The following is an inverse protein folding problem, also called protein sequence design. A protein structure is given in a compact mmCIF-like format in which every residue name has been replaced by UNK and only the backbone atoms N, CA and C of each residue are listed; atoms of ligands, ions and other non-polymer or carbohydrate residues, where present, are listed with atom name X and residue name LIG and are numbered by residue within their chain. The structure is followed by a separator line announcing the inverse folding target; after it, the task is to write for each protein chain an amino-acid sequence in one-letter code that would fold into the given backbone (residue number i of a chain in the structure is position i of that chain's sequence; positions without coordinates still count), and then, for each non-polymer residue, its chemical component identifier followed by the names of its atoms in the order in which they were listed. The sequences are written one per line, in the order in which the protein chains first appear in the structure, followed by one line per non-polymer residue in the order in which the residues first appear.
data_IF_757928708707
#
_entry.id   IF_757928708707
#
_cell.length_a   1.000
_cell.length_b   1.000
_cell.length_c   1.000
_cell.angle_alpha   90.00
_cell.angle_beta   90.00
_cell.angle_gamma   90.00
#
_symmetry.space_group_name_H-M   'P 1'
#
loop_
_entity.id
_entity.type
_entity.pdbx_description
1 polymer ?
#
# COMPACT_ATOMS: atom_id res chain seq x y z
N UNK A 1 -4.59 -14.85 27.19
CA UNK A 1 -5.07 -13.45 27.17
C UNK A 1 -4.17 -13.66 25.98
N UNK A 2 -5.14 -12.45 24.89
CA UNK A 2 -4.19 -11.82 23.56
C UNK A 2 -3.63 -10.45 24.10
N UNK A 3 -2.75 -10.09 23.16
CA UNK A 3 -2.16 -8.73 23.35
C UNK A 3 -2.70 -7.76 23.38
N UNK A 4 -3.85 -7.87 22.56
CA UNK A 4 -4.96 -6.98 22.05
C UNK A 4 -5.97 -6.56 23.25
N UNK A 5 -6.03 -7.79 24.32
CA UNK A 5 -7.11 -7.56 25.40
C UNK A 5 -6.20 -6.33 26.51
N UNK A 6 -5.04 -6.59 26.56
CA UNK A 6 -4.04 -5.44 27.13
C UNK A 6 -4.19 -3.72 26.13
N UNK A 7 -4.01 -4.28 25.32
CA UNK A 7 -3.28 -2.99 24.34
C UNK A 7 -5.02 -2.21 24.47
N UNK A 8 -6.36 -2.77 24.44
CA UNK A 8 -7.65 -2.26 24.59
C UNK A 8 -8.01 -1.90 26.16
N UNK A 9 -7.32 -2.13 26.93
CA UNK A 9 -7.06 -1.77 29.00
C UNK A 9 -6.43 -0.42 28.55
N UNK A 10 -5.19 -1.02 28.38
CA UNK A 10 -4.12 0.35 27.79
C UNK A 10 -4.98 1.45 28.15
N UNK A 11 -5.25 1.03 26.20
CA UNK A 11 -6.78 2.71 25.87
C UNK A 11 -7.80 2.94 26.26
N UNK A 12 -8.29 2.15 27.34
CA UNK A 12 -9.61 2.54 28.06
C UNK A 12 -9.22 3.63 29.09
N UNK A 13 -7.66 3.29 29.63
CA UNK A 13 -7.42 3.63 30.60
C UNK A 13 -6.83 5.30 30.23
N UNK A 14 -6.11 5.20 29.30
CA UNK A 14 -5.56 6.66 28.54
C UNK A 14 -6.64 7.45 28.23
N UNK A 15 -8.01 7.38 27.87
CA UNK A 15 -9.21 7.72 27.51
C UNK A 15 -9.85 8.20 29.02
N UNK A 16 -9.47 7.75 30.10
CA UNK A 16 -9.75 8.46 31.19
C UNK A 16 -9.18 9.79 31.77
N UNK A 17 -7.66 8.94 31.73
CA UNK A 17 -6.64 10.20 32.16
C UNK A 17 -6.27 10.37 33.12
N UNK A 18 -6.96 9.24 34.10
CA UNK A 18 -6.75 8.58 35.43
C UNK A 18 -5.57 7.19 35.18
N UNK A 19 -5.13 6.69 36.69
CA UNK A 19 -4.35 5.70 36.83
C UNK A 19 -5.79 4.91 36.80
N UNK A 20 -5.61 3.76 36.44
CA UNK A 20 -6.98 2.63 36.59
C UNK A 20 -6.77 2.15 38.31
N UNK A 21 -7.81 1.57 38.73
CA UNK A 21 -8.28 1.29 39.66
C UNK A 21 -8.10 -0.51 40.03
N UNK A 22 -7.90 -1.07 38.79
CA UNK A 22 -7.71 -2.47 38.62
C UNK A 22 -6.56 -2.65 37.50
N UNK A 23 -5.67 -3.86 37.75
CA UNK A 23 -5.15 -4.22 36.49
C UNK A 23 -6.08 -4.63 35.30
N UNK A 24 -5.44 -4.97 34.32
CA UNK A 24 -5.73 -5.75 32.80
C UNK A 24 -6.43 -7.33 33.02
N UNK A 25 -7.37 -7.27 33.91
CA UNK A 25 -7.51 -8.65 34.30
C UNK A 25 -8.77 -8.39 34.83
N UNK A 26 -8.82 -6.69 35.46
CA UNK A 26 -9.75 -6.32 35.84
C UNK A 26 -9.52 -6.75 37.52
N UNK A 27 -8.52 -7.34 37.95
CA UNK A 27 -8.40 -7.32 40.08
C UNK A 27 -7.69 -6.43 39.87
N UNK A 28 -8.26 -6.05 41.42
CA UNK A 28 -7.82 -5.05 42.53
C UNK A 28 -6.51 -4.85 42.79
N UNK A 29 -5.46 -3.98 42.85
CA UNK A 29 -4.16 -3.79 43.08
C UNK A 29 -4.18 -4.32 44.00
N UNK A 30 -2.63 -4.53 44.73
CA UNK A 30 -2.51 -5.35 46.09
C UNK A 30 -2.54 -4.11 47.19
N UNK A 31 -3.41 -4.44 48.21
CA UNK A 31 -3.30 -3.00 49.23
C UNK A 31 -1.93 -3.03 49.66
N UNK A 32 -1.80 -1.42 49.77
CA UNK A 32 -0.80 -0.86 50.07
C UNK A 32 0.53 -0.74 48.49
N UNK A 33 0.08 -1.27 47.61
CA UNK A 33 1.51 -1.41 46.58
C UNK A 33 1.01 0.22 45.84
N UNK A 34 2.08 0.90 45.02
CA UNK A 34 2.23 1.75 44.95
C UNK A 34 1.13 1.98 44.00
N UNK A 35 0.37 1.39 43.47
CA UNK A 35 -0.66 1.07 41.97
C UNK A 35 -2.09 1.70 43.20
N UNK A 36 -2.02 0.70 43.85
CA UNK A 36 -3.14 1.05 44.60
C UNK A 36 -3.81 2.57 45.51
N UNK A 37 -2.37 3.14 45.56
CA UNK A 37 -2.42 4.43 46.48
C UNK A 37 -2.18 5.24 45.55
N UNK A 38 -2.06 4.94 43.84
CA UNK A 38 -2.00 5.88 43.32
C UNK A 38 -3.48 6.00 41.99
N UNK A 39 -4.20 4.89 42.57
CA UNK A 39 -5.41 4.71 41.41
C UNK A 39 -6.69 6.14 41.35
N UNK A 40 -7.22 6.30 40.43
CA UNK A 40 -7.68 7.58 40.54
C UNK A 40 -7.06 8.98 40.70
N UNK A 41 -5.80 8.88 40.69
CA UNK A 41 -5.17 10.20 40.10
C UNK A 41 -4.68 10.33 39.05
N UNK A 42 -4.15 11.44 38.36
CA UNK A 42 -4.46 12.05 37.47
C UNK A 42 -2.70 11.25 36.54
N UNK A 43 -3.39 10.56 35.65
CA UNK A 43 -2.48 10.37 34.77
C UNK A 43 -1.61 11.50 33.72
N UNK A 44 -0.42 11.73 33.92
CA UNK A 44 0.04 12.64 32.65
C UNK A 44 -0.02 13.67 32.49
N UNK A 45 -0.63 14.47 34.03
CA UNK A 45 -1.14 15.65 34.05
C UNK A 45 -2.23 15.74 33.46
N UNK A 46 -3.70 14.47 33.66
CA UNK A 46 -4.82 14.93 32.47
C UNK A 46 -4.76 14.74 31.20
N UNK A 47 -3.77 14.21 30.76
CA UNK A 47 -3.57 14.24 29.18
C UNK A 47 -4.32 13.13 28.49
N UNK A 48 -5.10 12.98 27.47
CA UNK A 48 -5.71 11.89 27.33
C UNK A 48 -4.50 11.40 26.03
N UNK A 49 -4.95 10.24 25.85
CA UNK A 49 -4.40 9.15 24.84
C UNK A 49 -5.86 8.42 24.11
N UNK A 50 -5.59 8.76 22.90
CA UNK A 50 -6.70 7.80 22.29
C UNK A 50 -5.88 7.36 20.91
N UNK A 51 -6.51 6.44 20.27
CA UNK A 51 -6.15 5.33 18.90
C UNK A 51 -5.32 6.10 18.05
N UNK A 52 -4.66 6.07 17.91
CA UNK A 52 -4.02 6.76 16.60
C UNK A 52 -4.42 6.27 15.15
N UNK A 53 -4.06 4.91 15.09
CA UNK A 53 -3.96 3.95 14.21
C UNK A 53 -2.71 2.78 14.47
N UNK A 54 -2.81 1.83 13.43
CA UNK A 54 -1.49 0.61 13.61
C UNK A 54 -1.45 0.41 12.32
N UNK A 55 -0.29 0.71 12.84
CA UNK A 55 1.37 0.15 11.49
C UNK A 55 1.90 -0.57 11.52
N UNK A 56 1.68 -1.81 10.96
CA UNK A 56 3.00 -2.79 10.25
C UNK A 56 3.02 -3.31 8.84
N UNK A 57 3.94 -4.41 8.62
CA UNK A 57 3.95 -4.72 7.16
C UNK A 57 2.65 -5.43 7.53
N UNK A 58 2.66 -5.64 5.92
CA UNK A 58 1.12 -6.57 5.24
C UNK A 58 0.78 -7.84 6.58
N UNK A 59 2.12 -8.65 6.83
CA UNK A 59 1.99 -10.03 6.97
C UNK A 59 1.83 -9.70 8.52
N UNK A 60 2.39 -9.10 9.01
CA UNK A 60 2.06 -8.79 11.07
C UNK A 60 0.65 -7.86 10.55
N UNK A 61 0.36 -7.57 9.48
CA UNK A 61 -1.08 -6.96 9.66
C UNK A 61 -2.31 -8.40 9.61
N UNK A 62 -1.96 -9.10 9.01
CA UNK A 62 -2.63 -10.49 8.51
C UNK A 62 -2.79 -11.02 10.02
N UNK A 63 -1.65 -11.21 10.38
CA UNK A 63 -1.84 -11.81 11.33
C UNK A 63 -2.31 -11.33 12.83
N UNK A 64 -2.38 -10.08 13.02
CA UNK A 64 -2.82 -9.26 14.30
C UNK A 64 -3.66 -8.70 13.91
N UNK A 65 -4.72 -8.56 12.67
CA UNK A 65 -6.06 -8.46 13.04
C UNK A 65 -6.98 -9.91 12.46
N UNK A 66 -6.08 -10.87 11.88
CA UNK A 66 -7.50 -11.86 11.61
C UNK A 66 -7.38 -11.67 10.10
N UNK A 67 -6.83 -10.88 9.21
CA UNK A 67 -7.52 -10.92 7.59
C UNK A 67 -7.84 -11.99 6.94
N UNK A 68 -9.21 -12.24 6.64
CA UNK A 68 -9.30 -13.10 5.74
C UNK A 68 -9.42 -13.24 4.11
N UNK A 69 -9.13 -11.50 4.19
CA UNK A 69 -8.82 -11.06 2.95
C UNK A 69 -7.59 -10.37 2.97
N UNK A 70 -6.28 -10.68 1.94
CA UNK A 70 -5.11 -10.29 2.46
C UNK A 70 -4.19 -10.13 0.93
N UNK A 71 -3.10 -10.09 0.91
CA UNK A 71 -1.96 -10.21 0.11
C UNK A 71 -1.95 -11.66 -0.23
N UNK A 72 -1.95 -12.12 0.95
CA UNK A 72 -1.74 -14.27 0.65
C UNK A 72 -2.74 -14.54 0.34
N UNK A 73 -4.08 -13.94 -0.03
CA UNK A 73 -5.18 -14.62 -1.01
C UNK A 73 -5.67 -14.07 -2.13
N UNK A 74 -4.97 -13.36 -2.51
CA UNK A 74 -4.61 -12.81 -4.33
C UNK A 74 -5.43 -11.34 -3.82
N UNK A 75 -5.71 -10.65 -2.98
CA UNK A 75 -6.29 -9.02 -2.98
C UNK A 75 -4.99 -8.44 -2.65
N UNK A 76 -5.30 -7.31 -3.07
CA UNK A 76 -4.52 -5.78 -2.81
C UNK A 76 -4.45 -5.44 -1.04
N UNK A 77 -5.10 -5.27 -0.61
CA UNK A 77 -5.72 -4.76 0.80
C UNK A 77 -7.40 -5.42 1.49
N UNK A 78 -6.93 -4.79 2.62
CA UNK A 78 -8.45 -4.91 3.29
C UNK A 78 -9.30 -4.07 3.22
N UNK A 79 -9.37 -2.89 2.35
CA UNK A 79 -10.50 -1.93 2.19
C UNK A 79 -10.70 -2.04 0.84
N UNK A 80 -10.91 -3.00 -0.09
CA UNK A 80 -11.49 -3.47 -1.50
C UNK A 80 -11.26 -5.15 -1.97
N UNK A 81 -11.71 -5.02 -2.84
CA UNK A 81 -11.71 -6.57 -3.71
C UNK A 81 -11.67 -6.66 -4.77
N UNK A 82 -10.26 -5.17 -4.77
CA UNK A 82 -9.49 -5.69 -6.03
C UNK A 82 -8.45 -7.02 -5.87
N UNK A 83 -8.23 -7.51 -6.99
CA UNK A 83 -7.50 -8.87 -6.60
C UNK A 83 -6.95 -9.77 -8.17
N UNK A 84 -6.16 -10.10 -7.99
CA UNK A 84 -5.83 -10.88 -9.62
C UNK A 84 -6.21 -11.77 -10.34
N UNK A 85 -7.07 -12.28 -9.74
CA UNK A 85 -7.66 -13.64 -10.64
C UNK A 85 -9.18 -12.85 -11.02
N UNK A 86 -9.82 -12.16 -10.45
CA UNK A 86 -11.23 -11.70 -10.53
C UNK A 86 -11.31 -10.65 -11.52
N UNK A 87 -11.37 -11.04 -12.83
CA UNK A 87 -11.02 -10.05 -14.42
C UNK A 87 -12.12 -8.65 -13.97
N UNK A 88 -13.06 -8.86 -13.03
CA UNK A 88 -13.83 -7.52 -13.29
C UNK A 88 -13.78 -6.85 -11.98
N UNK A 89 -12.78 -7.52 -10.93
CA UNK A 89 -11.71 -6.73 -9.86
C UNK A 89 -10.42 -6.61 -10.49
N UNK A 90 -9.81 -7.01 -11.54
CA UNK A 90 -8.11 -6.66 -11.63
C UNK A 90 -7.52 -5.17 -11.15
N UNK A 91 -6.89 -5.36 -10.35
CA UNK A 91 -6.31 -4.46 -9.85
C UNK A 91 -4.99 -3.96 -10.97
N UNK A 92 -5.17 -4.46 -12.18
CA UNK A 92 -4.30 -3.90 -13.45
C UNK A 92 -4.80 -3.04 -14.44
N UNK A 93 -6.35 -3.60 -14.11
CA UNK A 93 -7.64 -2.63 -14.93
C UNK A 93 -7.29 -0.84 -14.45
N UNK A 94 -6.83 -0.16 -14.90
CA UNK A 94 -6.99 1.23 -14.65
C UNK A 94 -8.04 2.12 -15.58
N UNK A 95 -8.82 1.59 -16.48
CA UNK A 95 -9.76 2.16 -16.68
C UNK A 95 -10.87 2.71 -15.81
N UNK A 96 -11.48 3.80 -16.08
CA UNK A 96 -12.10 4.98 -15.52
C UNK A 96 -13.34 3.75 -15.04
N UNK A 97 -13.77 2.95 -15.87
CA UNK A 97 -14.96 1.36 -15.37
C UNK A 97 -13.92 0.64 -14.73
N UNK A 98 -13.14 0.51 -14.59
CA UNK A 98 -12.58 -0.34 -13.58
C UNK A 98 -13.52 -0.83 -11.99
N UNK A 99 -13.94 -2.21 -12.19
CA UNK A 99 -14.97 -2.91 -11.02
C UNK A 99 -14.39 -2.18 -9.25
N UNK A 100 -13.12 -2.57 -9.22
CA UNK A 100 -12.17 -2.64 -8.04
C UNK A 100 -12.39 -1.11 -7.12
N UNK A 101 -12.49 -0.03 -8.40
CA UNK A 101 -13.03 1.47 -8.16
C UNK A 101 -14.68 1.99 -6.76
N UNK A 102 -15.40 0.48 -6.85
CA UNK A 102 -17.00 0.71 -6.45
C UNK A 102 -16.60 -0.68 -5.17
N UNK A 103 -15.53 -1.40 -5.13
CA UNK A 103 -15.58 -2.42 -4.44
C UNK A 103 -15.35 -2.25 -2.93
N UNK A 104 -15.03 -0.83 -2.70
CA UNK A 104 -14.66 -0.63 -1.11
C UNK A 104 -15.63 -0.71 -0.70
N UNK A 105 -14.84 -1.46 0.48
CA UNK A 105 -15.18 -2.46 1.80
C UNK A 105 -15.26 -1.36 2.91
N UNK A 106 -16.42 -0.89 3.50
CA UNK A 106 -16.65 -0.09 4.97
C UNK A 106 -16.44 -0.56 6.31
N UNK A 107 -16.24 0.03 7.05
CA UNK A 107 -15.67 -0.47 8.87
C UNK A 107 -17.23 -1.56 8.80
N UNK A 108 -18.08 -0.63 8.64
CA UNK A 108 -19.21 -1.77 9.12
C UNK A 108 -19.70 -2.91 7.90
N UNK A 109 -19.17 -3.04 7.17
CA UNK A 109 -19.17 -3.91 5.91
C UNK A 109 -18.18 -5.34 6.15
N UNK A 110 -17.10 -4.72 6.80
CA UNK A 110 -16.14 -5.65 7.33
C UNK A 110 -16.05 -6.06 8.13
N UNK A 111 -17.22 -6.00 9.72
CA UNK A 111 -18.02 -6.15 10.65
C UNK A 111 -18.80 -7.10 10.42
N UNK A 112 -20.02 -6.68 9.69
CA UNK A 112 -20.86 -8.03 9.06
C UNK A 112 -20.22 -8.54 8.90
N UNK A 113 -19.04 -9.27 7.80
CA UNK A 113 -18.59 -9.95 6.91
C UNK A 113 -17.79 -11.17 7.78
N UNK A 114 -17.24 -10.42 8.67
CA UNK A 114 -15.82 -10.63 9.65
C UNK A 114 -16.73 -11.94 10.77
N UNK A 115 -17.89 -12.09 11.04
CA UNK A 115 -18.20 -12.33 12.29
C UNK A 115 -17.15 -13.64 13.08
N UNK A 116 -16.73 -14.64 12.12
CA UNK A 116 -15.80 -15.49 12.56
C UNK A 116 -14.58 -15.37 12.57
N UNK A 117 -14.18 -14.09 12.13
CA UNK A 117 -12.79 -14.11 12.10
C UNK A 117 -12.70 -12.63 12.27
N UNK A 118 -13.60 -11.82 13.52
CA UNK A 118 -13.56 -10.55 14.05
C UNK A 118 -11.75 -10.66 14.20
N UNK A 119 -11.46 -8.97 14.00
CA UNK A 119 -10.07 -7.94 14.47
C UNK A 119 -10.41 -8.20 15.95
N UNK A 120 -9.32 -9.18 16.67
CA UNK A 120 -9.37 -9.07 17.64
C UNK A 120 -9.14 -7.25 18.42
N UNK A 121 -8.56 -6.31 17.51
CA UNK A 121 -8.71 -4.88 17.44
C UNK A 121 -9.55 -4.75 18.25
N UNK A 122 -11.18 -4.66 17.38
CA UNK A 122 -12.51 -4.86 17.56
C UNK A 122 -12.35 -4.36 18.99
N UNK A 123 -11.87 -4.92 20.29
CA UNK A 123 -11.93 -4.26 21.43
C UNK A 123 -11.29 -3.04 21.88
N UNK A 124 -10.50 -2.28 21.03
CA UNK A 124 -9.62 -1.46 21.15
C UNK A 124 -10.66 -0.45 21.21
N UNK A 125 -10.98 0.88 22.32
CA UNK A 125 -11.31 1.77 21.67
C UNK A 125 -10.90 2.96 20.30
N UNK A 126 -11.99 2.68 19.84
CA UNK A 126 -11.53 4.02 18.30
C UNK A 126 -10.91 3.11 17.64
N UNK A 127 -10.30 1.96 17.67
CA UNK A 127 -10.22 1.36 16.16
C UNK A 127 -11.19 1.33 15.28
N UNK A 128 -10.87 1.57 13.98
CA UNK A 128 -11.36 1.14 12.74
C UNK A 128 -10.50 0.77 11.59
N UNK A 129 -11.03 -0.46 10.69
CA UNK A 129 -10.17 -0.73 9.97
C UNK A 129 -9.50 0.81 9.12
N UNK A 130 -9.97 1.52 8.64
CA UNK A 130 -9.52 2.74 8.56
C UNK A 130 -8.21 3.33 9.01
N UNK A 131 -8.47 2.61 10.47
CA UNK A 131 -7.13 3.12 10.72
C UNK A 131 -6.10 2.26 11.18
N UNK A 132 -5.63 1.23 10.10
CA UNK A 132 -5.01 0.29 9.87
C UNK A 132 -4.22 1.04 8.77
N UNK A 133 -2.94 1.46 9.00
CA UNK A 133 -2.16 2.74 8.58
C UNK A 133 -1.24 1.81 6.86
N UNK A 134 -1.89 2.27 5.83
CA UNK A 134 -1.37 1.44 4.51
C UNK A 134 0.32 0.82 4.81
N UNK A 135 0.66 0.14 4.07
CA UNK A 135 1.89 -0.74 4.62
C UNK A 135 2.27 -0.02 2.57
N UNK A 136 2.97 1.38 2.53
CA UNK A 136 3.38 1.53 1.40
C UNK A 136 4.45 0.60 0.35
N UNK A 137 5.19 0.27 1.16
CA UNK A 137 5.88 -0.98 0.44
C UNK A 137 5.78 -2.17 -0.29
N UNK A 138 4.76 -2.54 0.35
CA UNK A 138 3.96 -4.42 -0.20
C UNK A 138 2.83 -3.21 -0.99
N UNK A 139 2.15 -2.43 -0.45
CA UNK A 139 0.88 -2.12 -1.61
C UNK A 139 1.06 -1.04 -2.84
N UNK A 140 2.47 -0.21 -2.76
CA UNK A 140 2.84 0.70 -3.87
C UNK A 140 4.19 -0.19 -4.66
N UNK A 141 5.63 -0.31 -4.07
CA UNK A 141 6.54 -0.50 -4.54
C UNK A 141 6.50 -2.52 -4.94
N UNK A 142 5.81 -3.09 -4.42
CA UNK A 142 5.81 -4.35 -4.57
C UNK A 142 4.56 -4.88 -4.92
N UNK A 143 3.42 -4.01 -4.93
CA UNK A 143 1.85 -4.50 -5.08
C UNK A 143 1.86 -3.38 -6.73
N UNK A 144 0.91 -2.08 -6.16
CA UNK A 144 0.36 -1.92 -7.61
C UNK A 144 1.27 -0.99 -8.65
N UNK A 145 2.73 -0.27 -7.87
CA UNK A 145 3.26 0.31 -8.58
C UNK A 145 4.09 -0.64 -9.67
N UNK A 146 4.50 -1.83 -9.68
CA UNK A 146 4.79 -2.54 -10.94
C UNK A 146 4.09 -2.62 -12.06
N UNK A 147 2.56 -2.51 -11.73
CA UNK A 147 1.54 -2.69 -12.58
C UNK A 147 1.77 -1.00 -13.38
N UNK A 148 1.46 -0.51 -12.53
CA UNK A 148 1.12 0.93 -13.21
C UNK A 148 2.36 1.32 -14.37
N UNK A 149 3.21 1.24 -13.92
CA UNK A 149 4.63 1.69 -14.71
C UNK A 149 4.48 0.81 -15.57
N UNK A 150 4.41 -0.28 -15.74
CA UNK A 150 4.89 -1.18 -16.91
C UNK A 150 3.48 -1.44 -17.94
N UNK A 151 2.08 -0.96 -17.53
CA UNK A 151 1.12 -0.93 -17.95
C UNK A 151 1.13 0.42 -19.56
N UNK A 152 1.48 1.64 -18.18
CA UNK A 152 2.05 2.72 -18.84
C UNK A 152 3.19 2.81 -19.98
N UNK A 153 4.46 2.68 -19.47
CA UNK A 153 5.34 2.31 -20.55
C UNK A 153 4.95 1.85 -21.96
N UNK A 154 4.26 0.41 -21.72
CA UNK A 154 4.08 -0.81 -22.41
C UNK A 154 2.94 -0.08 -23.45
N UNK A 155 2.07 0.94 -22.87
CA UNK A 155 1.25 1.49 -23.43
C UNK A 155 1.52 2.60 -24.42
N UNK A 156 2.28 3.39 -24.07
CA UNK A 156 3.03 4.24 -24.68
C UNK A 156 4.40 3.88 -26.11
N UNK A 157 4.62 2.74 -25.87
CA UNK A 157 5.30 2.30 -27.07
C UNK A 157 4.14 1.81 -27.87
N UNK A 158 3.30 0.76 -27.77
CA UNK A 158 2.08 0.22 -28.59
C UNK A 158 1.46 1.33 -29.50
N UNK A 159 1.31 2.41 -28.54
CA UNK A 159 0.68 3.46 -29.28
C UNK A 159 2.11 4.20 -29.97
N UNK A 160 2.83 4.38 -29.78
CA UNK A 160 4.39 5.53 -30.49
C UNK A 160 4.35 4.08 -31.74
N UNK A 161 4.13 3.27 -31.93
CA UNK A 161 4.55 1.92 -32.94
C UNK A 161 3.66 1.41 -33.53
N UNK A 162 3.19 1.11 -34.97
CA UNK A 162 1.86 0.70 -35.06
C UNK A 162 2.49 -0.64 -35.59
N UNK A 163 1.33 -1.82 -35.05
CA UNK A 163 1.56 -2.91 -35.38
C UNK A 163 2.66 -3.27 -34.27
N UNK A 164 3.02 -2.86 -33.23
CA UNK A 164 3.52 -3.10 -32.44
C UNK A 164 3.69 -4.60 -31.93
N UNK A 165 5.26 -5.34 -32.34
CA UNK A 165 5.89 -6.84 -32.34
C UNK A 165 6.42 -6.92 -30.93
N UNK A 166 6.07 -7.85 -30.54
CA UNK A 166 6.97 -8.34 -28.93
C UNK A 166 8.55 -7.97 -29.30
N UNK A 167 9.42 -8.15 -30.38
CA UNK A 167 10.70 -7.77 -30.29
C UNK A 167 10.70 -6.26 -30.79
N UNK A 168 9.71 -5.18 -31.46
CA UNK A 168 9.74 -4.26 -31.44
C UNK A 168 9.87 -3.56 -30.14
N UNK A 169 8.71 -3.90 -29.08
CA UNK A 169 8.24 -3.56 -27.78
C UNK A 169 9.95 -3.80 -26.80
N UNK A 170 10.59 -5.00 -27.39
CA UNK A 170 12.04 -5.48 -26.25
C UNK A 170 12.95 -4.44 -26.94
N UNK A 171 12.92 -3.88 -28.26
CA UNK A 171 14.11 -2.96 -28.59
C UNK A 171 13.81 -1.95 -28.07
N UNK A 172 12.59 -1.37 -28.26
CA UNK A 172 12.44 0.01 -27.42
C UNK A 172 12.58 0.11 -26.11
N UNK A 173 12.20 -1.05 -25.22
CA UNK A 173 12.73 -1.39 -24.13
C UNK A 173 13.61 -0.69 -23.02
N UNK A 174 14.48 -1.55 -24.43
CA UNK A 174 16.04 -1.65 -24.26
C UNK A 174 16.86 -0.05 -24.63
N UNK A 175 16.23 0.46 -25.61
CA UNK A 175 16.21 1.92 -25.88
C UNK A 175 16.20 2.74 -24.84
N UNK A 176 14.74 2.87 -24.24
CA UNK A 176 14.60 3.31 -23.29
C UNK A 176 15.28 3.48 -22.08
N UNK A 177 15.71 1.98 -21.39
CA UNK A 177 16.62 2.07 -20.56
C UNK A 177 17.61 2.71 -20.83
N UNK A 178 18.52 3.07 -22.19
CA UNK A 178 20.03 2.88 -22.17
C UNK A 178 20.02 4.36 -22.70
N UNK A 179 18.56 5.18 -22.83
CA UNK A 179 18.55 6.86 -24.05
C UNK A 179 18.26 7.66 -23.10
N UNK A 180 17.06 6.75 -22.13
CA UNK A 180 16.42 7.61 -20.89
C UNK A 180 16.57 7.48 -19.48
N UNK A 181 16.07 6.34 -19.18
CA UNK A 181 16.22 5.32 -17.54
C UNK A 181 17.80 6.71 -17.23
N UNK A 182 18.61 5.83 -18.18
CA UNK A 182 20.26 5.64 -16.73
C UNK A 182 20.78 7.14 -17.04
N UNK A 183 20.46 7.79 -18.20
CA UNK A 183 20.81 9.47 -17.78
C UNK A 183 20.08 9.94 -16.97
N UNK A 184 18.67 9.50 -17.16
CA UNK A 184 17.67 10.61 -15.94
C UNK A 184 18.38 9.85 -14.45
N UNK A 185 18.66 8.97 -14.29
CA UNK A 185 19.54 8.65 -13.04
C UNK A 185 20.86 8.93 -12.27
N UNK A 186 21.32 9.28 -13.17
CA UNK A 186 22.93 9.91 -13.14
C UNK A 186 22.60 11.46 -12.95
N UNK A 187 21.30 12.34 -13.75
CA UNK A 187 21.07 13.84 -13.75
C UNK A 187 20.19 13.81 -12.38
N UNK A 188 19.70 13.08 -11.80
CA UNK A 188 18.62 13.19 -10.29
C UNK A 188 20.00 12.34 -9.45
N UNK A 189 20.80 11.87 -9.70
CA UNK A 189 22.08 11.42 -8.89
C UNK A 189 21.45 10.36 -7.82
N UNK A 190 20.55 9.15 -8.45
CA UNK A 190 20.35 8.12 -8.14
C UNK A 190 20.35 6.69 -8.72
N UNK A 191 20.81 5.76 -7.71
CA UNK A 191 20.98 4.46 -8.34
C UNK A 191 19.97 3.89 -9.84
N UNK A 192 20.12 3.58 -10.77
CA UNK A 192 19.66 3.11 -12.01
C UNK A 192 19.50 1.34 -11.35
N UNK A 193 18.70 0.95 -11.98
CA UNK A 193 17.70 -0.66 -11.74
C UNK A 193 18.91 -0.87 -12.28
N UNK A 194 19.88 -2.21 -11.68
CA UNK A 194 20.72 -2.76 -11.98
C UNK A 194 20.13 -3.49 -13.53
N UNK A 195 18.65 -4.15 -13.32
CA UNK A 195 18.47 -5.05 -14.65
C UNK A 195 17.77 -3.95 -15.62
N UNK A 196 18.36 -4.29 -17.33
CA UNK A 196 17.85 -3.59 -18.00
C UNK A 196 16.31 -3.67 -18.45
N UNK A 197 15.54 -3.37 -18.99
CA UNK A 197 14.00 -3.58 -19.49
C UNK A 197 13.98 -4.10 -20.97
N UNK A 198 13.22 -5.22 -20.77
CA UNK A 198 12.88 -6.07 -21.41
C UNK A 198 10.96 -6.86 -21.51
N UNK A 199 10.72 -7.24 -22.88
CA UNK A 199 9.36 -7.86 -22.50
C UNK A 199 9.44 -8.60 -22.09
N UNK A 200 10.58 -9.47 -20.91
CA UNK A 200 10.36 -10.50 -20.08
C UNK A 200 10.14 -9.75 -18.79
N UNK A 201 10.69 -8.90 -18.93
CA UNK A 201 10.61 -8.13 -17.30
C UNK A 201 9.57 -7.49 -16.70
N UNK A 202 8.92 -6.97 -18.25
CA UNK A 202 7.67 -6.52 -18.36
C UNK A 202 6.48 -7.29 -18.32
N UNK A 203 6.81 -8.23 -18.22
CA UNK A 203 5.98 -9.91 -18.00
C UNK A 203 5.03 -9.99 -19.40
N UNK A 204 5.50 -9.23 -20.74
CA UNK A 204 4.84 -9.31 -21.71
C UNK A 204 4.91 -10.72 -22.78
N UNK A 205 6.12 -11.38 -22.31
CA UNK A 205 6.33 -12.59 -22.67
C UNK A 205 5.41 -14.27 -22.29
N UNK A 206 4.21 -13.77 -21.37
CA UNK A 206 4.00 -14.86 -20.38
C UNK A 206 2.11 -15.00 -20.64
N UNK A 207 1.85 -15.81 -21.56
CA UNK A 207 0.73 -15.63 -22.06
C UNK A 207 -0.87 -15.44 -21.40
N UNK A 208 -0.43 -15.83 -19.90
CA UNK A 208 -1.42 -15.38 -18.95
C UNK A 208 -1.68 -14.54 -18.41
N UNK A 209 -1.08 -13.05 -18.24
CA UNK A 209 -1.40 -11.89 -17.78
C UNK A 209 -1.96 -11.17 -18.94
N UNK A 210 -3.23 -10.70 -18.69
CA UNK A 210 -3.54 -9.45 -19.20
C UNK A 210 -3.21 -8.32 -19.20
N UNK A 211 -2.15 -7.82 -17.96
CA UNK A 211 -1.94 -6.41 -18.10
C UNK A 211 -0.20 -6.57 -17.98
N UNK A 212 0.44 -5.61 -18.24
CA UNK A 212 2.19 -5.95 -18.07
C UNK A 212 2.36 -5.18 -16.50
N UNK A 213 4.01 -6.05 -15.87
CA UNK A 213 3.55 -6.08 -15.13
C UNK A 213 5.29 -5.84 -14.86
N UNK A 214 6.06 -5.43 -14.10
CA UNK A 214 7.53 -5.31 -13.82
C UNK A 214 7.87 -7.03 -12.77
N UNK A 215 8.79 -7.80 -13.46
CA UNK A 215 9.11 -8.84 -12.77
C UNK A 215 10.00 -8.84 -11.41
N UNK A 216 9.58 -9.73 -10.80
CA UNK A 216 9.80 -9.82 -9.13
C UNK A 216 11.85 -9.59 -9.34
N UNK A 217 12.16 -9.17 -10.15
CA UNK A 217 13.36 -8.75 -10.40
C UNK A 217 13.95 -7.23 -9.94
N UNK A 218 12.92 -6.71 -9.92
CA UNK A 218 12.82 -5.23 -9.64
C UNK A 218 12.70 -4.93 -7.90
N UNK A 219 13.92 -4.72 -7.04
CA UNK A 219 13.14 -4.36 -6.01
C UNK A 219 12.64 -2.71 -5.67
N UNK A 220 12.15 -2.96 -4.64
CA UNK A 220 11.34 -2.29 -4.17
C UNK A 220 11.92 -0.32 -4.76
N UNK A 221 12.92 -0.46 -3.84
CA UNK A 221 13.67 1.00 -4.26
C UNK A 221 13.63 1.11 -6.35
N UNK A 222 13.99 0.17 -6.70
CA UNK A 222 13.91 0.07 -8.03
C UNK A 222 12.79 0.94 -8.90
N UNK A 223 11.48 -0.21 -8.12
CA UNK A 223 10.43 0.42 -8.84
C UNK A 223 9.79 1.62 -8.44
N UNK A 224 10.41 2.30 -6.91
CA UNK A 224 10.18 3.52 -6.56
C UNK A 224 11.12 4.82 -7.76
N UNK A 225 12.06 4.84 -8.02
CA UNK A 225 12.84 5.51 -8.87
C UNK A 225 12.69 5.28 -10.28
N UNK A 226 12.03 4.09 -11.38
CA UNK A 226 11.32 3.62 -11.95
C UNK A 226 10.03 4.76 -12.18
N UNK A 227 9.15 4.70 -11.06
CA UNK A 227 7.93 5.22 -11.12
C UNK A 227 8.64 6.78 -11.34
N UNK A 228 9.01 7.61 -10.50
CA UNK A 228 9.94 8.91 -10.89
C UNK A 228 10.24 9.08 -12.33
N UNK A 229 10.74 8.22 -12.74
CA UNK A 229 11.08 8.48 -14.42
C UNK A 229 10.14 8.07 -14.87
N UNK A 230 9.20 7.39 -14.93
CA UNK A 230 8.70 7.03 -15.65
C UNK A 230 7.18 8.45 -15.68
N UNK A 231 7.08 9.15 -14.79
CA UNK A 231 6.28 10.49 -14.34
C UNK A 231 7.20 11.16 -15.48
N UNK A 232 8.47 11.75 -15.63
CA UNK A 232 9.36 12.36 -15.94
C UNK A 232 9.09 12.21 -17.90
N UNK A 233 9.16 10.22 -18.00
CA UNK A 233 8.98 10.30 -19.62
C UNK A 233 7.66 10.66 -20.34
N UNK A 234 6.34 10.31 -19.55
CA UNK A 234 4.97 10.69 -19.96
C UNK A 234 4.90 11.81 -19.98
N UNK A 235 5.25 13.24 -19.57
CA UNK A 235 5.87 14.73 -19.40
C UNK A 235 5.07 14.84 -21.15
N UNK A 236 5.91 14.40 -21.73
CA UNK A 236 6.10 14.86 -23.23
C UNK A 236 5.24 13.76 -24.10
N UNK A 237 3.95 13.05 -23.34
CA UNK A 237 3.06 11.63 -24.22
C UNK A 237 1.97 12.29 -23.47
N UNK A 238 1.66 14.05 -23.75
CA UNK A 238 0.30 14.49 -23.34
C UNK A 238 -0.57 14.51 -25.07
N UNK A 239 0.15 14.40 -26.25
CA UNK A 239 -0.72 14.24 -27.60
C UNK A 239 -2.09 13.80 -27.61
N UNK A 240 -2.70 12.78 -26.18
CA UNK A 240 -3.92 12.05 -26.02
C UNK A 240 -3.95 12.33 -25.22
N UNK A 241 -5.69 12.07 -25.07
CA UNK A 241 -6.79 12.14 -24.01
C UNK A 241 -6.25 10.90 -22.88
N UNK A 242 -5.55 9.67 -23.32
CA UNK A 242 -5.17 8.42 -22.73
C UNK A 242 -3.91 8.71 -22.44
N UNK A 243 -2.48 9.43 -23.25
CA UNK A 243 -1.39 9.99 -23.19
C UNK A 243 -1.54 10.63 -21.82
N UNK A 244 -2.22 11.92 -21.19
CA UNK A 244 -2.56 12.77 -20.26
C UNK A 244 -3.32 12.28 -19.04
N UNK A 245 -3.80 11.09 -18.96
CA UNK A 245 -4.90 10.30 -18.35
C UNK A 245 -2.79 9.56 -17.70
N UNK A 246 -2.25 8.65 -18.35
CA UNK A 246 -1.05 7.91 -17.69
C UNK A 246 -0.52 8.90 -17.39
N UNK A 247 -0.18 10.18 -17.99
CA UNK A 247 1.27 10.84 -17.37
C UNK A 247 0.16 11.47 -16.26
N UNK A 248 -0.94 12.06 -16.03
CA UNK A 248 -1.39 12.21 -14.37
C UNK A 248 -1.31 11.07 -13.36
N UNK A 249 -1.53 10.01 -14.05
CA UNK A 249 -1.70 9.38 -12.82
C UNK A 249 -0.42 9.23 -12.17
N UNK A 250 0.67 8.62 -12.71
CA UNK A 250 1.83 8.72 -12.84
C UNK A 250 2.82 9.70 -11.83
N UNK A 251 2.28 11.05 -12.53
CA UNK A 251 2.66 12.38 -11.98
C UNK A 251 2.20 12.30 -10.32
N UNK A 252 0.83 12.02 -10.06
CA UNK A 252 0.06 12.24 -9.26
C UNK A 252 1.15 11.18 -8.16
N UNK A 253 0.87 9.62 -8.57
CA UNK A 253 1.67 9.00 -7.57
C UNK A 253 3.28 9.40 -7.05
N UNK A 254 3.83 9.77 -8.26
CA UNK A 254 5.17 10.30 -7.59
C UNK A 254 5.06 11.77 -6.69
N UNK A 255 4.47 12.20 -7.08
CA UNK A 255 4.33 13.34 -6.26
C UNK A 255 3.57 13.19 -4.73
N UNK A 256 2.75 11.83 -4.69
CA UNK A 256 2.47 11.38 -3.39
C UNK A 256 3.71 10.89 -2.63
N UNK A 257 4.45 10.02 -3.42
CA UNK A 257 5.60 9.17 -2.43
C UNK A 257 6.63 10.23 -2.38
N UNK A 258 6.70 11.70 -2.99
CA UNK A 258 7.43 12.65 -2.70
C UNK A 258 7.54 13.23 -1.40
N UNK A 259 6.13 13.20 -1.31
CA UNK A 259 5.47 14.26 0.44
C UNK A 259 6.05 12.98 1.32
N UNK A 260 5.47 11.81 0.95
CA UNK A 260 5.86 10.89 1.83
C UNK A 260 7.13 10.63 2.55
N UNK A 261 8.29 10.99 1.34
CA UNK A 261 9.54 11.03 1.87
C UNK A 261 9.82 12.17 2.46
N UNK A 262 9.55 13.06 2.01
CA UNK A 262 9.54 14.22 3.04
C UNK A 262 9.22 14.09 4.38
N UNK A 263 8.11 13.81 4.91
CA UNK A 263 7.28 13.80 5.95
C UNK A 263 8.23 12.42 6.65
N UNK A 264 9.14 11.77 6.08
CA UNK A 264 9.74 10.59 7.15
C UNK A 264 8.62 9.84 7.08
N UNK A 265 7.88 9.31 6.29
CA UNK A 265 6.71 7.95 5.78
C UNK A 265 7.89 7.04 4.96
N UNK A 266 8.45 7.21 4.46
CA UNK A 266 9.11 6.43 3.24
C UNK A 266 10.20 5.49 3.84
#
# INVERSE_FOLDING_TARGET
MEVTQIIAWIHRVMLTGLKPATDHLGCEWPPGSRSAMEAGSPFARQLLGAFAGFKSDLEARVLCHRLPRSYMHNFVCEHDLACVHLAHLQYGDFSSTAGWRTSAITHEDYMITSESSMSPWAEVPGWRKERNLDDTLHDIYQGIGPHLVASTIVHCIVEEIPKCTLEKLDLKLKSLYTNSYKPWCRENKTDSAGNSFSGVKFNREKSNKTYPELGCVYKAYEVKVIIFWAAFYCKDKLGSFQGRVRAMCLYSLASWIRVLDLAGGG
#
